data_IF_188687430386
#
_entry.id   IF_188687430386
#
_cell.length_a   1.000
_cell.length_b   1.000
_cell.length_c   1.000
_cell.angle_alpha   90.00
_cell.angle_beta   90.00
_cell.angle_gamma   90.00
#
_symmetry.space_group_name_H-M   'P 1'
#
loop_
_entity.id
_entity.type
_entity.pdbx_description
1 polymer ?
#
# COMPACT_ATOMS: atom_id res chain seq x y z
N UNK A 1 34.05 -16.06 8.49
CA UNK A 1 33.16 -15.09 8.10
C UNK A 1 33.12 -13.79 7.33
N UNK A 2 33.29 -13.33 6.31
CA UNK A 2 33.65 -12.06 6.24
C UNK A 2 32.30 -10.75 6.65
N UNK A 3 32.77 -9.95 7.19
CA UNK A 3 31.55 -8.48 7.48
C UNK A 3 31.48 -8.10 6.02
N UNK A 4 30.00 -7.90 5.90
CA UNK A 4 29.44 -7.12 4.74
C UNK A 4 29.22 -5.80 5.28
N UNK A 5 30.33 -5.18 5.61
CA UNK A 5 29.88 -3.35 6.34
C UNK A 5 29.18 -2.77 5.11
N UNK A 6 27.59 -2.76 5.38
CA UNK A 6 26.88 -1.79 4.94
C UNK A 6 26.28 -0.59 5.79
N UNK A 7 27.38 0.63 4.83
CA UNK A 7 27.13 2.30 6.00
C UNK A 7 25.85 2.23 4.89
N UNK A 8 25.34 2.88 5.84
CA UNK A 8 23.90 3.30 5.36
C UNK A 8 24.34 4.74 5.45
N UNK A 9 23.99 5.18 4.34
CA UNK A 9 24.33 7.01 3.93
C UNK A 9 23.04 7.70 4.90
N UNK A 10 23.75 8.80 5.45
CA UNK A 10 22.48 9.71 5.71
C UNK A 10 21.46 10.21 4.49
N UNK A 11 20.16 10.77 5.56
CA UNK A 11 19.15 10.91 4.48
C UNK A 11 19.35 12.08 3.71
N UNK A 12 19.52 12.21 2.62
CA UNK A 12 19.29 13.18 2.22
C UNK A 12 18.36 14.06 1.50
N UNK A 13 18.31 15.11 1.49
CA UNK A 13 17.34 16.12 1.53
C UNK A 13 16.18 15.55 0.63
N UNK A 14 15.03 15.22 0.65
CA UNK A 14 14.14 14.17 0.07
C UNK A 14 13.35 15.25 -0.80
N UNK A 15 13.41 16.67 -0.89
CA UNK A 15 13.07 17.57 -1.88
C UNK A 15 13.29 18.11 -2.99
N UNK A 16 14.58 17.11 -3.71
CA UNK A 16 14.89 16.77 -5.28
C UNK A 16 14.98 15.01 -5.40
N UNK A 17 13.85 14.73 -5.12
CA UNK A 17 13.95 13.35 -5.59
C UNK A 17 12.60 13.39 -6.18
N UNK A 18 11.74 14.55 -6.60
CA UNK A 18 10.36 14.16 -7.62
C UNK A 18 10.36 15.21 -8.49
N UNK A 19 11.90 16.05 -8.91
CA UNK A 19 12.22 16.29 -10.25
C UNK A 19 12.17 15.48 -11.22
N UNK A 20 10.85 15.34 -12.27
CA UNK A 20 10.47 14.74 -13.55
C UNK A 20 11.58 14.66 -14.35
N UNK A 21 12.73 13.47 -13.97
CA UNK A 21 13.03 13.48 -15.62
C UNK A 21 12.39 12.34 -16.23
N UNK A 22 11.99 12.94 -17.57
CA UNK A 22 11.71 12.12 -18.56
C UNK A 22 12.38 11.00 -19.47
N UNK A 23 12.96 10.38 -18.67
CA UNK A 23 13.81 9.34 -18.92
C UNK A 23 13.38 8.22 -18.71
N UNK A 24 12.87 7.69 -19.93
CA UNK A 24 11.80 6.23 -19.77
C UNK A 24 13.08 5.26 -19.49
N UNK A 25 12.60 4.45 -18.30
CA UNK A 25 13.70 3.34 -17.83
C UNK A 25 12.87 2.33 -18.77
N UNK A 26 13.80 2.02 -19.65
CA UNK A 26 13.71 0.61 -20.60
C UNK A 26 14.08 -0.32 -20.01
N UNK A 27 13.09 -1.22 -19.45
CA UNK A 27 13.24 -2.56 -19.19
C UNK A 27 13.55 -3.51 -20.41
N UNK A 28 14.96 -4.20 -20.42
CA UNK A 28 15.11 -4.88 -21.88
C UNK A 28 14.86 -6.26 -21.18
N UNK A 29 13.48 -6.88 -21.16
CA UNK A 29 13.33 -8.54 -21.11
C UNK A 29 14.26 -8.58 -22.62
N UNK A 30 15.51 -9.64 -22.17
CA UNK A 30 15.28 -10.70 -23.51
C UNK A 30 14.50 -12.23 -23.84
N UNK A 31 13.84 -11.79 -24.59
CA UNK A 31 12.69 -12.34 -24.90
C UNK A 31 12.75 -14.14 -25.50
N UNK A 32 12.28 -15.13 -24.97
CA UNK A 32 11.81 -16.70 -25.85
C UNK A 32 10.71 -16.36 -26.08
N UNK A 33 10.40 -15.82 -27.31
CA UNK A 33 9.32 -15.71 -28.58
C UNK A 33 7.92 -15.93 -27.77
N UNK A 34 7.12 -14.94 -27.48
CA UNK A 34 5.80 -14.59 -27.50
C UNK A 34 5.82 -13.21 -27.62
N UNK A 35 4.82 -12.72 -28.67
CA UNK A 35 4.65 -11.24 -29.14
C UNK A 35 3.38 -11.04 -28.43
N UNK A 36 3.68 -10.87 -26.74
CA UNK A 36 2.40 -10.40 -26.64
C UNK A 36 2.49 -8.29 -27.09
N UNK A 37 1.20 -8.34 -27.76
CA UNK A 37 0.89 -7.09 -28.11
C UNK A 37 0.33 -6.32 -26.96
N UNK A 38 1.63 -5.61 -25.75
CA UNK A 38 1.09 -4.42 -24.93
C UNK A 38 0.30 -3.25 -25.61
N UNK A 39 -0.95 -3.49 -25.56
CA UNK A 39 -1.71 -2.48 -25.52
C UNK A 39 -1.36 -0.94 -24.72
N UNK A 40 -0.98 0.22 -24.99
CA UNK A 40 -0.17 0.80 -24.22
C UNK A 40 -0.94 1.17 -22.88
N UNK A 41 -0.39 0.66 -21.97
CA UNK A 41 -0.51 0.91 -20.25
C UNK A 41 -0.30 2.05 -20.08
N UNK A 42 -1.70 2.79 -19.65
CA UNK A 42 -1.52 4.10 -18.84
C UNK A 42 -0.41 3.75 -18.06
N UNK A 43 0.50 5.09 -18.12
CA UNK A 43 1.62 5.18 -17.05
C UNK A 43 1.26 4.55 -15.67
N UNK A 44 2.19 3.07 -15.44
CA UNK A 44 1.88 2.69 -14.12
C UNK A 44 2.53 3.67 -12.99
N UNK A 45 2.49 5.02 -13.44
CA UNK A 45 3.40 6.25 -12.61
C UNK A 45 2.16 6.08 -11.51
N UNK A 46 2.58 6.17 -10.08
CA UNK A 46 1.76 6.37 -8.92
C UNK A 46 2.21 7.73 -8.98
N UNK A 47 0.88 8.65 -8.45
CA UNK A 47 0.75 10.10 -8.23
C UNK A 47 1.29 10.62 -6.93
N UNK A 48 1.88 11.09 -6.48
CA UNK A 48 1.90 11.24 -5.03
C UNK A 48 0.53 12.41 -4.55
N UNK A 49 -0.62 12.36 -3.72
CA UNK A 49 -1.07 13.49 -3.36
C UNK A 49 -1.49 13.59 -1.79
N UNK A 50 -0.88 14.83 -1.57
CA UNK A 50 -0.80 14.94 -0.23
C UNK A 50 -2.04 16.01 -0.01
N UNK A 51 -2.29 15.89 1.12
CA UNK A 51 -3.73 16.40 1.82
C UNK A 51 -3.09 16.56 3.50
N UNK A 52 -3.12 17.71 4.37
CA UNK A 52 -3.16 17.85 5.60
C UNK A 52 -1.79 17.07 5.99
N UNK A 53 -0.62 17.27 5.38
CA UNK A 53 0.55 16.58 5.52
C UNK A 53 0.72 15.33 5.11
N UNK A 54 -0.22 14.83 4.66
CA UNK A 54 -0.29 12.95 4.93
C UNK A 54 -0.24 13.15 3.32
N UNK A 55 0.73 11.95 3.20
CA UNK A 55 1.23 11.78 1.30
C UNK A 55 0.45 10.29 1.37
N UNK A 56 0.31 10.28 -0.21
CA UNK A 56 -0.57 9.06 -0.25
C UNK A 56 -0.33 8.91 -2.26
N UNK A 57 0.20 7.47 -2.82
CA UNK A 57 0.35 7.31 -3.87
C UNK A 57 -1.13 6.85 -4.02
N UNK A 58 -1.17 7.49 -5.40
CA UNK A 58 -2.62 7.11 -5.98
C UNK A 58 -2.43 6.73 -7.90
N UNK A 59 -2.89 5.99 -8.59
CA UNK A 59 -2.56 4.95 -9.72
C UNK A 59 -3.73 5.43 -10.61
N UNK A 60 -3.70 6.48 -11.25
CA UNK A 60 -4.51 7.01 -12.47
C UNK A 60 -5.34 5.94 -12.73
N UNK A 61 -4.44 4.96 -13.30
CA UNK A 61 -5.00 3.56 -13.99
C UNK A 61 -6.15 3.19 -12.99
N UNK A 62 -6.53 3.22 -11.81
CA UNK A 62 -7.14 2.86 -10.81
C UNK A 62 -8.34 3.81 -10.69
N UNK A 63 -7.83 5.33 -10.48
CA UNK A 63 -8.74 6.65 -10.13
C UNK A 63 -9.48 6.47 -11.30
N UNK A 64 -9.19 6.34 -12.71
CA UNK A 64 -10.40 6.35 -13.61
C UNK A 64 -11.03 5.27 -13.98
N UNK A 65 -11.61 4.11 -13.29
CA UNK A 65 -12.48 3.73 -12.82
C UNK A 65 -14.01 4.10 -12.22
N UNK A 66 -13.81 5.25 -10.91
CA UNK A 66 -14.59 6.01 -10.75
C UNK A 66 -15.27 5.05 -9.92
N UNK A 67 -15.36 3.87 -9.55
CA UNK A 67 -16.43 3.34 -7.87
C UNK A 67 -14.85 2.33 -7.45
N UNK A 68 -13.57 2.83 -7.38
CA UNK A 68 -12.63 2.51 -6.73
C UNK A 68 -12.08 3.31 -6.07
N UNK A 69 -11.52 3.50 -4.86
CA UNK A 69 -10.90 4.00 -3.94
C UNK A 69 -9.99 3.08 -3.64
N UNK A 70 -8.48 3.84 -3.52
CA UNK A 70 -7.07 3.09 -3.06
C UNK A 70 -6.49 4.11 -2.68
N UNK A 71 -5.32 3.97 -2.65
CA UNK A 71 -4.01 4.37 -1.99
C UNK A 71 -2.93 3.59 -1.36
N UNK A 72 -1.34 3.84 -1.75
CA UNK A 72 -0.36 3.20 -1.18
C UNK A 72 0.31 4.64 -0.28
N UNK A 73 0.15 4.00 1.12
CA UNK A 73 0.50 4.76 2.41
C UNK A 73 1.83 5.64 2.17
N UNK A 74 2.33 6.40 2.16
CA UNK A 74 3.90 6.80 2.40
C UNK A 74 4.21 7.34 3.71
N UNK A 75 5.53 7.60 4.16
CA UNK A 75 5.93 8.04 5.70
C UNK A 75 5.54 9.45 5.97
N UNK A 76 4.77 9.81 5.11
CA UNK A 76 4.25 11.50 5.14
C UNK A 76 3.21 11.54 6.40
N UNK A 77 3.14 12.61 7.24
CA UNK A 77 1.92 12.97 7.73
C UNK A 77 2.03 11.97 9.00
N UNK A 78 2.22 10.93 9.25
CA UNK A 78 2.28 10.40 10.78
C UNK A 78 2.93 11.03 12.10
N UNK A 79 2.74 10.28 12.97
CA UNK A 79 3.00 10.47 14.26
C UNK A 79 3.65 9.93 15.32
N UNK A 80 4.12 8.87 14.37
CA UNK A 80 5.44 7.89 15.00
C UNK A 80 6.71 8.84 15.31
N UNK A 81 7.48 8.19 15.72
CA UNK A 81 9.02 8.89 16.27
C UNK A 81 10.31 8.23 15.81
N UNK A 82 11.31 8.75 15.55
CA UNK A 82 12.38 8.04 16.10
C UNK A 82 12.22 7.36 14.75
N UNK A 83 12.93 5.92 14.55
CA UNK A 83 13.33 5.33 13.62
C UNK A 83 12.29 4.49 12.67
N UNK A 84 10.86 4.96 13.47
CA UNK A 84 9.33 4.57 12.58
C UNK A 84 8.79 5.70 12.22
N UNK A 85 9.15 7.12 12.55
CA UNK A 85 8.71 8.41 12.19
C UNK A 85 8.25 8.32 10.30
N UNK A 86 7.26 8.59 9.61
CA UNK A 86 6.51 9.10 10.81
C UNK A 86 4.97 8.59 10.59
N UNK A 87 4.61 7.62 9.45
CA UNK A 87 3.75 6.73 9.56
C UNK A 87 3.59 5.25 9.47
N UNK A 88 4.04 4.89 10.73
CA UNK A 88 4.16 3.71 11.17
C UNK A 88 2.84 2.92 11.10
N UNK A 89 2.09 1.80 10.41
CA UNK A 89 0.87 0.92 10.26
C UNK A 89 1.07 -0.24 10.71
N UNK A 90 2.44 -0.22 11.43
CA UNK A 90 2.63 -1.84 11.98
C UNK A 90 2.48 -2.07 13.35
N UNK A 91 1.60 -2.66 13.74
CA UNK A 91 1.41 -2.84 15.74
C UNK A 91 2.04 -3.97 16.07
N UNK A 92 3.65 -4.72 14.82
CA UNK A 92 4.63 -5.52 15.49
C UNK A 92 5.50 -4.92 15.40
N UNK A 93 5.78 -3.54 15.35
CA UNK A 93 7.02 -2.82 15.18
C UNK A 93 6.84 -2.54 16.93
N UNK A 94 7.80 -2.00 17.62
CA UNK A 94 8.04 -1.09 18.58
C UNK A 94 7.67 0.08 19.09
N UNK A 95 6.13 0.22 18.40
CA UNK A 95 5.53 1.45 18.48
C UNK A 95 4.39 1.78 19.69
N UNK A 96 4.32 2.62 20.21
CA UNK A 96 2.71 2.95 20.57
C UNK A 96 1.76 2.47 20.24
N UNK A 97 0.35 1.70 20.67
CA UNK A 97 -0.38 1.43 20.15
C UNK A 97 -1.34 2.24 19.43
N UNK A 98 -1.66 3.27 20.17
CA UNK A 98 -2.27 5.03 20.43
C UNK A 98 -1.48 5.53 19.06
N UNK A 99 -0.11 5.61 19.01
CA UNK A 99 0.29 6.34 17.92
C UNK A 99 0.30 5.46 16.93
N UNK A 100 -0.36 4.27 16.87
CA UNK A 100 0.04 3.22 15.00
C UNK A 100 -1.80 3.87 14.66
N UNK A 101 -2.72 3.69 15.65
CA UNK A 101 -3.89 3.83 15.70
C UNK A 101 -4.54 5.02 15.37
N UNK A 102 -3.54 6.04 15.31
CA UNK A 102 -3.73 7.57 15.11
C UNK A 102 -3.31 7.91 13.29
N UNK A 103 -2.46 6.95 13.48
CA UNK A 103 -1.80 6.70 12.11
C UNK A 103 -2.85 6.14 10.87
N UNK A 104 -3.72 5.45 11.35
CA UNK A 104 -4.73 4.43 10.58
C UNK A 104 -5.65 5.87 10.93
N UNK A 105 -6.15 6.13 11.55
CA UNK A 105 -6.83 7.42 11.40
C UNK A 105 -6.86 8.50 10.33
N UNK A 106 -5.79 8.86 10.31
CA UNK A 106 -5.34 9.56 9.62
C UNK A 106 -5.26 9.05 7.85
N UNK A 107 -4.76 8.13 7.90
CA UNK A 107 -5.06 7.31 6.57
C UNK A 107 -6.49 7.45 6.16
N UNK A 108 -7.03 6.46 7.10
CA UNK A 108 -8.65 6.61 6.80
C UNK A 108 -9.39 7.79 6.26
N UNK A 109 -9.31 8.58 7.19
CA UNK A 109 -9.67 10.24 6.67
C UNK A 109 -9.24 10.45 5.46
N UNK A 110 -7.71 10.16 5.05
CA UNK A 110 -7.55 10.89 4.02
C UNK A 110 -8.36 9.91 2.74
N UNK A 111 -8.17 8.89 3.07
CA UNK A 111 -9.37 7.83 2.11
C UNK A 111 -10.95 8.28 2.47
N UNK A 112 -11.20 8.83 3.20
CA UNK A 112 -12.97 9.06 2.97
C UNK A 112 -13.46 7.89 3.83
N UNK A 113 -12.72 7.05 4.72
CA UNK A 113 -13.58 6.22 5.48
C UNK A 113 -13.24 6.37 7.06
N UNK A 114 -13.45 5.32 7.88
CA UNK A 114 -12.94 4.70 8.97
C UNK A 114 -12.68 3.45 9.39
N UNK A 115 -11.51 3.58 10.32
CA UNK A 115 -11.00 1.84 11.14
C UNK A 115 -11.74 1.08 10.82
N UNK A 116 -12.90 0.60 11.09
CA UNK A 116 -14.22 0.51 11.18
C UNK A 116 -14.26 -0.74 9.87
N UNK A 117 -14.27 0.28 8.79
CA UNK A 117 -14.38 -0.51 7.61
C UNK A 117 -12.94 -1.01 6.87
N UNK A 118 -11.86 -0.96 7.83
CA UNK A 118 -10.41 -1.73 7.66
C UNK A 118 -10.62 -3.76 7.41
N UNK A 119 -10.00 -3.90 6.77
CA UNK A 119 -9.89 -5.62 6.92
C UNK A 119 -8.89 -5.44 6.61
N UNK A 120 -7.67 -6.29 7.34
CA UNK A 120 -6.65 -6.59 7.07
C UNK A 120 -6.37 -8.34 6.67
N UNK A 121 -5.45 -8.25 5.51
CA UNK A 121 -4.71 -9.45 5.10
C UNK A 121 -3.92 -10.10 6.53
N UNK A 122 -3.49 -10.90 6.60
CA UNK A 122 -2.32 -11.80 7.28
C UNK A 122 -1.49 -12.43 6.77
N UNK A 123 -0.73 -12.07 6.20
CA UNK A 123 0.88 -12.10 4.75
C UNK A 123 1.69 -13.30 5.55
N UNK A 124 2.22 -14.15 4.87
CA UNK A 124 2.91 -15.13 4.64
C UNK A 124 3.75 -15.80 3.95
N UNK A 125 3.78 -14.98 2.94
CA UNK A 125 4.09 -15.27 1.42
C UNK A 125 3.65 -16.51 0.73
N UNK A 126 2.33 -16.91 0.70
CA UNK A 126 2.00 -17.94 0.56
C UNK A 126 0.58 -17.06 -0.98
N UNK A 127 -0.36 -17.97 -1.46
CA UNK A 127 -0.98 -17.69 -2.57
C UNK A 127 -2.28 -17.66 -1.98
N UNK A 128 -2.68 -17.68 -0.54
CA UNK A 128 -4.13 -17.98 -0.17
C UNK A 128 -4.64 -16.41 -0.35
N UNK A 129 -6.35 -16.34 -0.38
CA UNK A 129 -6.82 -15.07 -1.17
C UNK A 129 -8.23 -15.30 -0.17
N UNK A 130 -8.58 -14.81 0.44
CA UNK A 130 -9.89 -14.61 0.95
C UNK A 130 -10.70 -14.20 0.13
N UNK A 131 -11.86 -14.53 0.28
CA UNK A 131 -13.47 -13.34 0.07
C UNK A 131 -13.50 -13.10 1.18
N UNK A 132 -13.59 -11.50 1.03
CA UNK A 132 -14.03 -10.88 2.31
C UNK A 132 -15.50 -10.12 2.41
N UNK A 133 -15.80 -10.43 3.37
CA UNK A 133 -17.09 -10.14 3.69
C UNK A 133 -17.78 -8.79 4.93
N UNK A 134 -18.70 -8.78 4.30
CA UNK A 134 -19.36 -7.03 5.94
C UNK A 134 -19.41 -7.80 7.12
N UNK A 135 -19.17 -9.50 7.46
CA UNK A 135 -18.69 -9.78 8.81
C UNK A 135 -17.26 -10.01 8.87
N UNK A 136 -16.37 -9.40 7.76
CA UNK A 136 -15.08 -9.55 8.54
C UNK A 136 -14.69 -7.73 8.64
N UNK A 137 -15.68 -6.97 8.74
CA UNK A 137 -15.62 -5.58 8.54
C UNK A 137 -14.86 -5.35 10.29
N UNK A 138 -13.51 -4.02 10.01
CA UNK A 138 -12.72 -4.14 11.00
C UNK A 138 -11.77 -5.25 11.77
N UNK A 139 -11.73 -6.23 11.14
CA UNK A 139 -10.65 -7.70 11.27
C UNK A 139 -9.23 -7.05 11.21
N UNK A 140 -8.48 -7.00 11.96
CA UNK A 140 -6.84 -6.80 12.26
C UNK A 140 -6.85 -5.50 13.00
N UNK A 141 -7.97 -4.26 12.97
CA UNK A 141 -7.65 -3.56 13.81
C UNK A 141 -8.71 -3.71 14.76
N UNK A 142 -10.09 -3.40 14.59
CA UNK A 142 -10.98 -2.67 15.68
C UNK A 142 -10.97 -4.12 16.33
N UNK A 143 -11.10 -5.30 15.53
CA UNK A 143 -12.11 -6.49 15.87
C UNK A 143 -10.55 -7.36 15.60
N UNK A 144 -10.60 -8.88 16.39
CA UNK A 144 -9.32 -9.72 16.41
C UNK A 144 -10.04 -10.25 14.79
N UNK A 145 -8.48 -10.55 14.31
CA UNK A 145 -9.25 -11.48 13.03
C UNK A 145 -8.98 -12.75 13.73
N UNK A 146 -10.22 -13.82 12.68
CA UNK A 146 -10.33 -15.28 12.84
C UNK A 146 -9.99 -16.35 11.89
N UNK A 147 -9.26 -15.90 11.25
CA UNK A 147 -8.39 -16.58 9.82
C UNK A 147 -6.88 -16.22 9.75
N UNK A 148 -5.75 -16.92 8.93
CA UNK A 148 -4.60 -16.78 9.39
C UNK A 148 -3.42 -17.46 7.91
N UNK A 149 -3.16 -17.09 7.57
CA UNK A 149 -1.90 -17.38 6.10
C UNK A 149 -2.78 -16.67 5.11
N UNK A 150 -3.27 -15.22 4.94
CA UNK A 150 -3.78 -14.99 4.12
C UNK A 150 -3.29 -13.72 3.30
N UNK A 151 -2.83 -13.92 2.15
CA UNK A 151 -1.79 -13.32 1.19
C UNK A 151 -2.46 -12.05 0.72
N UNK A 152 -3.95 -12.27 0.09
CA UNK A 152 -4.80 -11.61 -0.89
C UNK A 152 -6.20 -11.68 -0.24
N UNK A 153 -6.97 -10.48 -1.05
CA UNK A 153 -8.06 -9.88 0.01
C UNK A 153 -8.39 -9.60 -1.51
N UNK A 154 -9.87 -10.24 -1.58
CA UNK A 154 -10.74 -9.75 -2.06
C UNK A 154 -12.32 -9.99 -1.94
N UNK A 155 -13.09 -8.38 -2.34
CA UNK A 155 -14.10 -8.12 -1.79
C UNK A 155 -15.08 -7.65 -3.31
N UNK A 156 -16.67 -7.93 -3.09
CA UNK A 156 -17.31 -7.19 -4.00
C UNK A 156 -17.96 -6.21 -3.42
N UNK A 157 -18.09 -6.37 -1.94
CA UNK A 157 -18.98 -5.51 -0.93
C UNK A 157 -18.09 -3.82 -1.02
N UNK A 158 -19.01 -3.07 -1.41
CA UNK A 158 -18.93 -1.37 -1.13
C UNK A 158 -18.68 -0.92 0.20
N UNK A 159 -17.70 -0.33 0.39
CA UNK A 159 -17.34 0.66 1.56
C UNK A 159 -16.84 -0.35 2.18
N UNK A 160 -15.56 -1.26 2.21
CA UNK A 160 -14.84 -2.27 3.32
C UNK A 160 -13.43 -1.43 2.28
N UNK A 161 -12.70 -1.21 3.17
CA UNK A 161 -11.25 -1.03 2.17
C UNK A 161 -9.93 -2.05 3.17
N UNK A 162 -9.67 -3.13 1.71
CA UNK A 162 -9.03 -4.51 1.85
C UNK A 162 -6.96 -3.64 2.46
N UNK A 163 -6.77 -4.07 3.55
CA UNK A 163 -5.42 -3.74 4.06
C UNK A 163 -4.47 -4.91 3.55
N UNK A 164 -2.85 -4.57 3.47
CA UNK A 164 -2.28 -5.85 2.70
C UNK A 164 -1.05 -4.37 3.39
N UNK A 165 0.05 -5.03 3.81
CA UNK A 165 1.48 -4.71 4.32
C UNK A 165 2.37 -5.07 3.45
N UNK A 166 3.13 -4.29 2.77
CA UNK A 166 4.65 -4.22 2.18
C UNK A 166 5.79 -3.95 2.91
N UNK A 167 7.08 -4.14 2.96
CA UNK A 167 8.38 -3.86 3.18
C UNK A 167 8.85 -3.65 2.26
N UNK A 168 9.14 -4.92 1.13
CA UNK A 168 9.88 -5.37 0.05
C UNK A 168 9.37 -5.62 -0.83
N UNK A 169 8.12 -6.18 -0.85
CA UNK A 169 7.06 -6.78 -1.54
C UNK A 169 6.61 -5.90 -3.21
N UNK A 170 6.48 -6.38 -4.10
CA UNK A 170 5.50 -5.38 -5.00
C UNK A 170 3.75 -5.46 -4.63
N UNK A 171 3.20 -4.58 -4.29
CA UNK A 171 1.85 -4.79 -4.69
C UNK A 171 0.81 -4.73 -5.52
N UNK A 172 -0.14 -5.41 -5.60
CA UNK A 172 -0.44 -5.31 -6.90
C UNK A 172 -2.20 -5.81 -6.40
N UNK A 173 -2.43 -4.58 -7.53
CA UNK A 173 -4.67 -4.23 -7.45
C UNK A 173 -4.76 -5.14 -8.63
N UNK A 174 -5.57 -5.17 -8.02
CA UNK A 174 -6.69 -6.21 -9.32
C UNK A 174 -8.27 -5.68 -9.01
N UNK A 175 -8.86 -5.04 -10.34
CA UNK A 175 -10.37 -4.70 -10.26
C UNK A 175 -11.26 -4.86 -11.69
N UNK A 176 -12.36 -6.23 -11.66
CA UNK A 176 -13.03 -6.48 -11.88
C UNK A 176 -14.01 -4.93 -12.69
N UNK A 177 -13.57 -4.81 -14.03
CA UNK A 177 -14.65 -3.22 -14.69
C UNK A 177 -15.79 -3.85 -14.86
N UNK A 178 -16.19 -4.83 -15.28
CA UNK A 178 -17.49 -5.51 -16.16
C UNK A 178 -18.85 -5.62 -15.11
N UNK A 179 -18.45 -5.29 -13.73
CA UNK A 179 -19.41 -5.17 -12.66
C UNK A 179 -20.07 -3.85 -12.68
#
# INVERSE_FOLDING_TARGET
MKDLGYKMKEPQNYNNLFQTNKDKVKYKYKNHNTKIKYNKIPSMEGILNVNNNIGVLKFPSLTQIGFVNHGFSTRLGGVSKGHLASMNLSFSREDDRETVNTNFQRICSFLGTNEENLVFSDQVHDTKIRMVTKEDQGKGIVKKRDYFGVDGLITNIPGLLLVTFYADCVPLYFVDIKK
#
